data_IF_460969143823
#
_entry.id   IF_460969143823
#
_cell.length_a   1.000
_cell.length_b   1.000
_cell.length_c   1.000
_cell.angle_alpha   90.00
_cell.angle_beta   90.00
_cell.angle_gamma   90.00
#
_symmetry.space_group_name_H-M   'P 1'
#
loop_
_entity.id
_entity.type
_entity.pdbx_description
1 polymer ?
#
# COMPACT_ATOMS: atom_id res chain seq x y z
N UNK A 1 1.68 -16.80 -21.41
CA UNK A 1 2.39 -15.57 -21.80
C UNK A 1 2.79 -15.34 -19.97
N UNK A 2 4.02 -14.93 -20.21
CA UNK A 2 4.96 -14.90 -19.24
C UNK A 2 4.21 -13.71 -17.89
N UNK A 3 3.07 -13.92 -17.31
CA UNK A 3 3.16 -13.27 -16.11
C UNK A 3 4.18 -12.40 -15.42
N UNK A 4 4.24 -11.36 -15.47
CA UNK A 4 5.65 -11.10 -14.44
C UNK A 4 5.55 -10.31 -13.80
N UNK A 5 5.64 -11.41 -12.16
CA UNK A 5 5.60 -10.70 -11.04
C UNK A 5 6.27 -9.64 -10.28
N UNK A 6 5.39 -8.48 -10.20
CA UNK A 6 6.54 -7.40 -9.42
C UNK A 6 5.90 -7.29 -7.95
N UNK A 7 6.95 -7.19 -6.93
CA UNK A 7 6.61 -6.59 -5.71
C UNK A 7 6.48 -5.45 -5.24
N UNK A 8 5.38 -4.89 -4.83
CA UNK A 8 4.72 -3.56 -4.87
C UNK A 8 3.88 -2.84 -3.56
N UNK A 9 4.61 -2.35 -3.28
CA UNK A 9 3.81 -1.63 -1.96
C UNK A 9 2.29 -0.54 -2.35
N UNK A 10 1.33 -1.01 -1.75
CA UNK A 10 0.37 -0.72 -2.06
C UNK A 10 0.23 0.44 -0.50
N UNK A 11 -0.49 1.73 -0.74
CA UNK A 11 -0.95 2.94 0.26
C UNK A 11 -2.57 3.02 0.14
N UNK A 12 -3.67 2.74 1.20
CA UNK A 12 -5.03 2.39 0.90
C UNK A 12 -5.57 2.85 2.22
N UNK A 13 -6.41 3.68 1.76
CA UNK A 13 -7.56 3.69 3.59
C UNK A 13 -8.57 2.70 3.10
N UNK A 14 -9.27 2.13 3.94
CA UNK A 14 -10.18 1.35 4.41
C UNK A 14 -11.61 2.44 4.03
N UNK A 15 -12.62 1.64 3.89
CA UNK A 15 -13.89 2.57 3.89
C UNK A 15 -14.58 3.22 5.31
N UNK A 16 -13.78 2.13 6.31
CA UNK A 16 -14.77 2.34 7.67
C UNK A 16 -13.55 3.41 8.65
N UNK A 17 -12.86 3.97 7.67
CA UNK A 17 -11.62 5.15 8.72
C UNK A 17 -10.58 6.12 7.98
N UNK A 18 -9.98 6.84 7.75
CA UNK A 18 -8.42 7.44 7.47
C UNK A 18 -7.49 7.32 7.98
N UNK A 19 -7.66 6.00 8.70
CA UNK A 19 -6.07 5.54 8.75
C UNK A 19 -5.42 5.05 7.51
N UNK A 20 -4.13 5.29 6.87
CA UNK A 20 -3.13 5.15 6.06
C UNK A 20 -2.62 4.06 6.54
N UNK A 21 -2.95 3.07 5.35
CA UNK A 21 -2.69 1.21 5.50
C UNK A 21 -1.83 1.32 4.16
N UNK A 22 -0.93 0.34 4.50
CA UNK A 22 0.29 0.09 3.20
C UNK A 22 0.20 -1.30 3.42
N UNK A 23 -0.03 -2.26 2.14
CA UNK A 23 0.44 -3.51 1.76
C UNK A 23 1.87 -4.08 0.98
N UNK A 24 2.21 -4.70 0.98
CA UNK A 24 3.21 -5.01 0.01
C UNK A 24 3.01 -6.43 -0.18
N UNK A 25 2.79 -6.79 -1.65
CA UNK A 25 2.53 -8.08 -1.94
C UNK A 25 3.04 -7.97 -3.45
N UNK A 26 3.39 -9.02 -3.99
CA UNK A 26 3.72 -9.54 -5.55
C UNK A 26 2.28 -9.70 -6.12
N UNK A 27 2.38 -8.34 -6.77
CA UNK A 27 1.11 -8.33 -8.38
C UNK A 27 1.57 -8.89 -9.83
N UNK A 28 0.80 -9.21 -10.11
CA UNK A 28 0.90 -9.43 -11.93
C UNK A 28 1.18 -7.84 -12.91
N UNK A 29 2.01 -7.96 -13.53
CA UNK A 29 2.49 -6.97 -14.77
C UNK A 29 1.83 -6.78 -15.78
N UNK A 30 1.08 -6.21 -16.55
CA UNK A 30 0.81 -5.94 -17.74
C UNK A 30 2.27 -6.09 -18.91
N UNK A 31 2.00 -5.84 -20.18
CA UNK A 31 3.01 -5.49 -21.10
C UNK A 31 3.56 -4.78 -20.79
N UNK A 32 2.65 -3.32 -20.63
CA UNK A 32 3.16 -2.12 -20.38
C UNK A 32 3.75 -1.29 -19.22
N UNK A 33 3.84 -2.51 -18.59
CA UNK A 33 5.03 -2.91 -17.09
C UNK A 33 3.86 -2.04 -15.96
N UNK A 34 2.33 -1.99 -16.07
CA UNK A 34 1.64 -1.58 -15.04
C UNK A 34 0.90 -2.80 -14.29
N UNK A 35 1.30 -2.83 -13.26
CA UNK A 35 0.46 -3.69 -12.25
C UNK A 35 -0.63 -3.68 -11.90
N UNK A 36 -0.95 -5.20 -11.81
CA UNK A 36 -2.36 -5.34 -12.28
C UNK A 36 -3.41 -5.85 -10.82
N UNK A 37 -3.90 -4.95 -10.27
CA UNK A 37 -4.49 -5.14 -8.87
C UNK A 37 -5.75 -5.65 -9.37
N UNK A 38 -6.40 -6.55 -8.33
CA UNK A 38 -7.68 -7.59 -8.41
C UNK A 38 -8.46 -6.46 -7.76
N UNK A 39 -10.30 -6.87 -8.09
CA UNK A 39 -11.26 -6.05 -7.98
C UNK A 39 -11.31 -6.59 -6.32
N UNK A 40 -11.15 -7.47 -6.25
CA UNK A 40 -10.91 -7.86 -4.93
C UNK A 40 -10.56 -7.11 -3.66
N UNK A 41 -9.25 -7.10 -4.59
CA UNK A 41 -8.32 -6.22 -3.30
C UNK A 41 -8.62 -5.06 -2.82
N UNK A 42 -9.42 -4.22 -3.95
CA UNK A 42 -9.48 -2.65 -4.09
C UNK A 42 -11.14 -2.77 -3.46
N UNK A 43 -11.62 -3.43 -3.36
CA UNK A 43 -13.13 -3.89 -2.52
C UNK A 43 -12.66 -3.52 -1.37
N UNK A 44 -13.82 -2.20 -0.81
CA UNK A 44 -13.54 -1.93 0.59
C UNK A 44 -12.62 -1.04 0.68
N UNK A 45 -11.53 -0.60 -0.45
CA UNK A 45 -10.18 0.33 -0.30
C UNK A 45 -9.73 0.91 -1.18
N UNK A 46 -10.09 2.57 -0.80
CA UNK A 46 -9.59 3.51 -1.61
C UNK A 46 -7.62 3.42 -1.75
N UNK A 47 -7.31 3.04 -3.15
CA UNK A 47 -6.38 3.14 -3.23
C UNK A 47 -5.28 4.19 -3.57
N UNK A 48 -4.57 5.21 -2.69
CA UNK A 48 -3.49 5.97 -2.94
C UNK A 48 -2.63 6.33 -3.76
N UNK A 49 -1.61 5.06 -3.34
CA UNK A 49 -0.41 4.94 -4.23
C UNK A 49 0.30 3.96 -4.12
N UNK A 50 0.79 3.41 -5.31
CA UNK A 50 1.12 2.05 -5.98
C UNK A 50 2.84 2.15 -5.76
N UNK A 51 3.87 1.76 -4.89
CA UNK A 51 5.06 1.91 -5.35
C UNK A 51 5.66 0.85 -5.53
N UNK A 52 6.79 0.84 -6.35
CA UNK A 52 7.32 -0.12 -6.39
C UNK A 52 8.30 -0.91 -5.60
N UNK A 53 8.74 -2.15 -5.31
CA UNK A 53 9.35 -2.90 -4.07
C UNK A 53 8.84 -2.47 -2.70
N UNK A 54 8.90 -2.96 -2.08
CA UNK A 54 9.25 -2.74 -0.57
C UNK A 54 9.34 -1.58 -0.27
N UNK A 55 8.59 -0.89 0.52
CA UNK A 55 8.45 0.72 1.31
C UNK A 55 8.56 0.64 2.56
N UNK A 56 9.42 1.39 3.53
CA UNK A 56 8.94 1.74 4.71
C UNK A 56 8.44 2.70 4.73
N UNK A 57 7.28 2.92 5.39
CA UNK A 57 6.58 3.99 6.17
C UNK A 57 6.67 4.31 7.62
N UNK A 58 7.16 6.04 7.25
CA UNK A 58 7.62 6.13 8.91
C UNK A 58 7.53 7.09 9.42
N UNK A 59 6.11 6.95 8.95
CA UNK A 59 5.30 8.16 9.21
C UNK A 59 3.66 8.59 9.06
N UNK A 60 2.55 7.90 9.56
CA UNK A 60 0.79 7.74 8.63
C UNK A 60 0.33 8.58 9.62
N UNK A 61 -0.42 9.06 8.35
CA UNK A 61 -1.73 9.97 9.07
C UNK A 61 -2.61 9.35 10.16
N UNK A 62 -2.41 9.92 11.62
CA UNK A 62 -3.28 9.45 12.69
C UNK A 62 -2.14 8.60 13.81
N UNK A 63 -0.83 8.64 12.97
CA UNK A 63 0.24 8.46 13.78
C UNK A 63 0.64 9.12 14.81
N UNK A 64 0.63 10.45 15.07
CA UNK A 64 0.53 11.43 16.22
C UNK A 64 -0.31 11.15 17.52
N UNK A 65 -0.83 9.84 17.46
CA UNK A 65 -1.77 9.27 18.77
C UNK A 65 -1.14 8.74 19.63
N UNK A 66 0.44 7.75 19.47
CA UNK A 66 1.08 7.19 19.73
C UNK A 66 2.70 7.21 20.24
N UNK A 67 2.43 8.27 21.51
CA UNK A 67 3.34 8.08 22.45
C UNK A 67 4.73 8.99 21.98
N UNK A 68 5.11 10.16 21.84
CA UNK A 68 6.83 10.54 22.40
C UNK A 68 6.91 9.77 23.39
N UNK A 69 7.53 9.12 23.37
CA UNK A 69 8.45 8.50 25.24
C UNK A 69 9.87 9.53 24.15
N UNK A 70 9.94 10.77 24.71
CA UNK A 70 11.07 11.14 24.42
C UNK A 70 11.76 11.15 25.67
N UNK A 71 12.98 10.02 25.34
CA UNK A 71 13.48 9.89 26.63
C UNK A 71 14.45 11.70 27.13
N UNK A 72 14.74 12.05 27.86
CA UNK A 72 15.33 13.42 27.99
C UNK A 72 16.93 12.77 28.25
#
# INVERSE_FOLDING_TARGET
>A
MTTQQRKVTIIYYCDDGLELHHKVKDFDQNAEGRVIIPKLFKEGKSIIAVCDGEIEILNKVGDRILSVNYVA
#
